data_IF_581177891045
#
_entry.id   IF_581177891045
#
_cell.length_a   1.000
_cell.length_b   1.000
_cell.length_c   1.000
_cell.angle_alpha   90.00
_cell.angle_beta   90.00
_cell.angle_gamma   90.00
#
_symmetry.space_group_name_H-M   'P 1'
#
loop_
_entity.id
_entity.type
_entity.pdbx_description
1 polymer ?
#
# COMPACT_ATOMS: atom_id res chain seq x y z
N UNK A 1 4.62 19.01 3.74
CA UNK A 1 3.80 17.80 2.97
C UNK A 1 2.86 17.59 3.84
N UNK A 2 1.35 17.38 3.44
CA UNK A 2 0.11 16.69 4.11
C UNK A 2 0.27 15.23 3.88
N UNK A 3 -0.08 14.32 4.63
CA UNK A 3 -0.09 12.62 3.99
C UNK A 3 -1.26 12.14 5.20
N UNK A 4 -2.20 11.30 4.88
CA UNK A 4 -2.72 10.26 5.70
C UNK A 4 -2.58 9.09 5.56
N UNK A 5 -2.87 8.58 6.18
CA UNK A 5 -2.67 6.59 6.70
C UNK A 5 -3.69 5.91 6.83
N UNK A 6 -4.23 5.59 5.54
CA UNK A 6 -5.37 4.70 5.83
C UNK A 6 -4.88 3.62 5.49
N UNK A 7 -6.03 2.49 6.78
CA UNK A 7 -6.03 1.06 6.81
C UNK A 7 -6.69 0.45 6.84
N UNK A 8 -7.42 -0.63 6.25
CA UNK A 8 -8.73 -1.38 6.18
C UNK A 8 -8.81 -2.11 7.05
N UNK A 9 -7.44 -2.84 7.41
CA UNK A 9 -7.42 -4.00 8.05
C UNK A 9 -7.66 -3.59 9.84
N UNK A 10 -7.51 -2.13 10.01
CA UNK A 10 -8.00 -1.31 11.37
C UNK A 10 -9.37 -1.34 11.60
N UNK A 11 -10.08 -1.47 10.65
CA UNK A 11 -11.38 -1.06 10.50
C UNK A 11 -12.37 -2.38 10.81
N UNK A 12 -11.77 -2.87 9.13
CA UNK A 12 -12.80 -4.51 8.98
C UNK A 12 -11.67 -5.50 9.04
N UNK A 13 -11.99 -6.85 10.07
CA UNK A 13 -10.94 -7.46 10.94
C UNK A 13 -11.10 -8.49 9.16
N UNK A 14 -11.89 -8.69 8.48
CA UNK A 14 -12.57 -9.25 7.15
C UNK A 14 -11.66 -8.47 5.78
N UNK A 15 -11.32 -7.48 5.55
CA UNK A 15 -11.12 -7.19 4.61
C UNK A 15 -10.16 -7.98 3.69
N UNK A 16 -10.82 -7.90 2.11
CA UNK A 16 -9.80 -8.36 1.07
C UNK A 16 -8.16 -8.18 1.04
N UNK A 17 -7.97 -7.07 1.78
CA UNK A 17 -6.91 -6.43 1.82
C UNK A 17 -6.22 -6.33 3.06
N UNK A 18 -5.65 -7.18 3.95
CA UNK A 18 -4.95 -7.49 4.93
C UNK A 18 -3.54 -7.02 4.95
N UNK A 19 -2.83 -5.97 6.41
CA UNK A 19 -1.99 -5.72 6.06
C UNK A 19 -1.62 -4.51 5.26
N UNK A 20 -2.17 -3.81 4.48
CA UNK A 20 -2.06 -2.96 3.27
C UNK A 20 -2.49 -1.51 3.88
N UNK A 21 -1.48 -0.60 3.78
CA UNK A 21 -1.24 0.85 4.64
C UNK A 21 -0.63 1.58 3.16
N UNK A 22 -2.50 2.58 3.48
CA UNK A 22 -2.31 3.12 1.85
C UNK A 22 -1.49 4.59 2.38
N UNK A 23 -0.96 5.17 2.27
CA UNK A 23 0.00 6.82 2.69
C UNK A 23 -0.97 7.26 1.38
N UNK A 24 -1.48 8.28 1.58
CA UNK A 24 -2.40 9.78 0.89
C UNK A 24 -1.44 10.65 0.81
N UNK A 25 -0.80 11.11 -0.12
CA UNK A 25 -0.42 12.63 0.34
C UNK A 25 -1.03 13.55 -0.50
N UNK A 26 -2.12 14.05 0.57
CA UNK A 26 -2.88 14.93 0.16
C UNK A 26 -2.66 16.21 -0.25
N UNK A 27 -1.48 16.84 0.20
CA UNK A 27 -0.90 17.82 -0.20
C UNK A 27 0.86 17.79 -0.33
N UNK A 28 1.45 18.31 -1.41
CA UNK A 28 2.70 18.39 -1.88
C UNK A 28 2.85 19.80 -2.22
N UNK A 29 3.35 20.93 -1.94
CA UNK A 29 3.89 22.04 -2.33
C UNK A 29 4.96 22.49 -3.60
N UNK A 30 5.83 20.95 -3.64
CA UNK A 30 6.82 20.96 -4.43
C UNK A 30 6.79 19.94 -5.26
N UNK A 31 5.31 19.55 -5.36
CA UNK A 31 5.66 18.09 -6.55
C UNK A 31 4.63 17.51 -6.21
N UNK A 32 4.10 16.44 -6.52
CA UNK A 32 3.00 15.47 -7.39
C UNK A 32 2.07 15.19 -5.52
N UNK A 33 1.22 14.85 -6.02
CA UNK A 33 0.31 14.29 -4.45
C UNK A 33 -0.15 12.59 -5.49
N UNK A 34 -0.87 11.71 -4.43
CA UNK A 34 -1.47 10.73 -4.71
C UNK A 34 -1.18 9.51 -3.61
N UNK A 35 -1.31 8.23 -3.72
CA UNK A 35 -1.63 7.32 -3.23
C UNK A 35 -0.29 6.46 -3.14
N UNK A 36 -0.15 5.93 -2.69
CA UNK A 36 1.01 4.76 -2.21
C UNK A 36 0.92 3.54 -1.11
N UNK A 37 0.70 2.25 -1.66
CA UNK A 37 0.36 1.24 -0.97
C UNK A 37 1.74 0.30 -0.21
N UNK A 38 1.58 0.32 0.68
CA UNK A 38 2.80 -0.30 1.58
C UNK A 38 1.97 -1.35 2.54
N UNK A 39 3.11 -2.44 2.50
CA UNK A 39 3.07 -3.72 3.59
C UNK A 39 3.10 -3.56 4.84
N UNK A 40 2.44 -3.72 5.66
CA UNK A 40 2.36 -2.94 7.25
C UNK A 40 2.44 -4.64 8.16
N UNK A 41 3.49 -4.27 8.73
CA UNK A 41 4.24 -5.44 9.47
C UNK A 41 3.46 -4.77 11.20
N UNK A 42 2.57 -5.28 11.44
CA UNK A 42 1.87 -5.13 12.77
C UNK A 42 2.44 -5.09 14.11
N UNK A 43 3.14 -6.21 13.82
CA UNK A 43 3.69 -7.05 14.89
C UNK A 43 4.86 -5.72 15.25
N UNK A 44 5.77 -5.36 14.43
CA UNK A 44 6.80 -4.72 14.57
C UNK A 44 6.51 -3.32 14.08
N UNK A 45 5.06 -2.70 13.95
CA UNK A 45 5.06 -1.27 13.24
C UNK A 45 5.91 -0.91 11.95
N UNK A 46 5.95 -2.20 11.56
CA UNK A 46 7.15 -1.94 10.36
C UNK A 46 6.33 -1.72 8.78
N UNK A 47 6.78 -0.53 8.11
CA UNK A 47 6.13 -0.76 6.74
C UNK A 47 7.35 -1.35 5.65
N UNK A 48 7.22 -1.96 4.73
CA UNK A 48 7.90 -2.73 3.91
C UNK A 48 7.19 -2.09 2.06
N UNK A 49 8.21 -2.21 1.47
CA UNK A 49 7.56 -2.10 0.13
C UNK A 49 6.33 -3.25 -0.41
N UNK A 50 5.48 -2.88 -1.25
CA UNK A 50 4.39 -3.93 -1.78
C UNK A 50 5.21 -4.32 -3.19
N UNK A 51 5.70 -5.37 -2.84
CA UNK A 51 5.76 -6.27 -4.14
C UNK A 51 4.88 -7.29 -4.73
N UNK A 52 4.70 -6.58 -5.90
CA UNK A 52 3.45 -7.73 -6.43
C UNK A 52 3.91 -8.53 -7.30
N UNK A 53 3.49 -9.53 -6.94
CA UNK A 53 4.27 -11.04 -8.55
C UNK A 53 3.53 -10.59 -9.06
N UNK A 54 4.29 -10.21 -10.35
CA UNK A 54 4.18 -9.68 -11.80
C UNK A 54 4.26 -11.17 -12.97
N UNK A 55 2.39 -11.60 -12.62
CA UNK A 55 2.28 -12.93 -13.47
C UNK A 55 2.50 -12.47 -14.88
N UNK A 56 3.39 -11.59 -15.42
CA UNK A 56 3.93 -11.79 -17.54
C UNK A 56 4.77 -12.90 -17.59
N UNK A 57 5.26 -13.73 -16.86
CA UNK A 57 5.99 -15.03 -17.72
C UNK A 57 5.16 -16.07 -18.23
N UNK A 58 3.81 -15.88 -17.57
CA UNK A 58 3.35 -17.21 -17.97
C UNK A 58 2.11 -16.79 -19.69
N UNK A 59 1.73 -15.60 -19.80
CA UNK A 59 1.54 -15.62 -21.03
C UNK A 59 2.59 -15.23 -22.51
N UNK A 60 3.44 -15.33 -22.38
CA UNK A 60 4.47 -15.51 -23.03
C UNK A 60 5.40 -16.22 -23.76
N UNK A 61 4.65 -17.70 -22.72
CA UNK A 61 5.40 -18.90 -23.54
C UNK A 61 4.29 -20.00 -24.45
N UNK A 62 3.36 -19.43 -24.80
CA UNK A 62 2.44 -20.08 -26.01
C UNK A 62 2.74 -19.39 -26.77
#
# INVERSE_FOLDING_TARGET
VVMFLYRDDAYDKMTERPNIAEIIVAKHRNGPTGGVELHFNRAQSRFADLEYYREEEADMAY
#
